data_IF_172749884629
#
_entry.id   IF_172749884629
#
_cell.length_a   1.000
_cell.length_b   1.000
_cell.length_c   1.000
_cell.angle_alpha   90.00
_cell.angle_beta   90.00
_cell.angle_gamma   90.00
#
_symmetry.space_group_name_H-M   'P 1'
#
loop_
_entity.id
_entity.type
_entity.pdbx_description
1 polymer ?
#
# COMPACT_ATOMS: atom_id res chain seq x y z
N UNK A 1 46.68 -53.91 -13.98
CA UNK A 1 47.21 -54.28 -15.02
C UNK A 1 45.96 -54.46 -16.08
N UNK A 2 45.84 -53.73 -17.41
CA UNK A 2 45.34 -53.93 -18.48
C UNK A 2 43.77 -54.04 -18.30
N UNK A 3 42.48 -53.90 -19.27
CA UNK A 3 42.80 -52.83 -20.38
C UNK A 3 41.34 -52.74 -21.05
N UNK A 4 40.92 -51.46 -21.40
CA UNK A 4 39.66 -51.48 -22.41
C UNK A 4 38.79 -52.18 -22.61
N UNK A 5 37.73 -52.20 -23.55
CA UNK A 5 37.10 -51.39 -24.70
C UNK A 5 35.69 -51.23 -24.50
N UNK A 6 34.74 -50.21 -25.29
CA UNK A 6 33.45 -50.75 -26.03
C UNK A 6 32.68 -49.53 -25.72
N UNK A 7 32.72 -48.36 -26.01
CA UNK A 7 31.45 -46.88 -26.29
C UNK A 7 31.65 -46.55 -27.75
N UNK A 8 31.06 -47.49 -28.38
CA UNK A 8 30.98 -46.70 -30.02
C UNK A 8 30.45 -47.82 -30.66
N UNK A 9 28.62 -47.89 -30.80
CA UNK A 9 27.29 -48.78 -31.29
C UNK A 9 26.13 -48.38 -31.05
N UNK A 10 25.91 -47.00 -30.55
CA UNK A 10 24.25 -46.51 -30.08
C UNK A 10 23.97 -45.27 -31.06
N UNK A 11 24.58 -44.29 -31.96
CA UNK A 11 24.71 -43.42 -32.51
C UNK A 11 24.51 -43.09 -33.39
N UNK A 12 24.83 -44.56 -34.43
CA UNK A 12 24.37 -44.39 -35.81
C UNK A 12 22.92 -45.11 -36.79
N UNK A 13 22.65 -45.30 -35.78
CA UNK A 13 21.18 -46.34 -36.06
C UNK A 13 19.78 -45.09 -35.91
N UNK A 14 19.93 -44.19 -35.07
CA UNK A 14 18.97 -42.64 -35.53
C UNK A 14 19.28 -41.80 -36.58
N UNK A 15 20.44 -41.61 -37.33
CA UNK A 15 20.02 -40.71 -38.08
C UNK A 15 19.77 -41.42 -39.90
N UNK A 16 19.90 -42.64 -39.79
CA UNK A 16 19.28 -43.38 -41.12
C UNK A 16 17.53 -43.47 -41.27
N UNK A 17 16.73 -43.00 -39.88
CA UNK A 17 15.60 -43.37 -39.79
C UNK A 17 14.68 -42.24 -40.74
N UNK A 18 15.70 -40.43 -40.35
CA UNK A 18 14.91 -39.93 -40.63
C UNK A 18 15.28 -38.90 -42.16
N UNK A 19 15.91 -39.97 -42.91
CA UNK A 19 16.15 -39.62 -44.51
C UNK A 19 14.97 -40.32 -45.83
N UNK A 20 13.75 -41.20 -44.72
CA UNK A 20 13.46 -41.74 -45.75
C UNK A 20 11.85 -41.21 -45.82
N UNK A 21 11.94 -40.29 -45.31
CA UNK A 21 10.02 -39.43 -44.83
C UNK A 21 10.14 -38.26 -46.26
N UNK A 22 11.37 -37.74 -46.89
CA UNK A 22 11.40 -36.86 -47.67
C UNK A 22 11.45 -37.34 -49.51
N UNK A 23 10.61 -37.90 -49.29
CA UNK A 23 10.98 -38.54 -51.12
C UNK A 23 9.41 -38.89 -51.37
N UNK A 24 8.11 -38.37 -51.11
CA UNK A 24 7.01 -38.49 -52.19
C UNK A 24 6.56 -37.30 -52.96
N UNK A 25 6.76 -37.02 -53.90
CA UNK A 25 6.28 -36.05 -54.61
C UNK A 25 4.25 -35.48 -54.33
N UNK A 26 4.06 -35.06 -53.21
CA UNK A 26 2.92 -34.48 -53.28
C UNK A 26 2.58 -33.45 -54.32
N UNK A 27 1.82 -33.61 -55.06
CA UNK A 27 1.70 -32.83 -56.34
C UNK A 27 0.19 -32.37 -55.69
N UNK A 28 0.67 -30.99 -55.27
CA UNK A 28 -0.40 -29.92 -54.54
C UNK A 28 -0.96 -29.54 -55.87
N UNK A 29 -2.36 -30.01 -55.95
CA UNK A 29 -3.26 -29.15 -57.14
C UNK A 29 -3.34 -28.00 -56.36
N UNK A 30 -3.04 -26.76 -56.85
CA UNK A 30 -3.35 -25.39 -56.62
C UNK A 30 -4.52 -25.69 -56.95
N UNK A 31 -5.20 -25.59 -56.01
CA UNK A 31 -6.70 -24.87 -55.39
C UNK A 31 -6.62 -23.97 -56.24
N UNK A 32 -7.48 -22.77 -57.33
CA UNK A 32 -7.27 -21.59 -57.09
C UNK A 32 -7.81 -20.83 -56.12
N UNK A 33 -7.72 -20.65 -54.86
CA UNK A 33 -7.92 -19.83 -53.94
C UNK A 33 -8.04 -17.97 -55.09
N UNK A 34 -9.56 -17.87 -55.56
CA UNK A 34 -9.73 -16.08 -55.68
C UNK A 34 -9.00 -15.88 -54.59
N UNK A 35 -8.05 -14.76 -54.51
CA UNK A 35 -7.53 -13.92 -53.95
C UNK A 35 -8.51 -12.82 -53.85
N UNK A 36 -9.68 -12.96 -52.65
CA UNK A 36 -10.76 -12.04 -52.11
C UNK A 36 -9.60 -10.52 -51.99
N UNK A 37 -9.55 -9.70 -52.89
CA UNK A 37 -9.12 -8.60 -52.71
C UNK A 37 -9.60 -7.69 -51.54
N UNK A 38 -9.68 -7.77 -50.86
CA UNK A 38 -10.28 -6.95 -49.66
C UNK A 38 -9.86 -5.50 -49.77
N UNK A 39 -8.78 -5.46 -50.69
CA UNK A 39 -8.33 -3.83 -51.13
C UNK A 39 -9.16 -3.22 -52.36
N UNK A 40 -10.18 -4.30 -52.95
CA UNK A 40 -10.92 -3.46 -53.93
C UNK A 40 -12.00 -3.22 -54.20
N UNK A 41 -12.28 -3.08 -52.95
CA UNK A 41 -13.84 -2.27 -52.26
C UNK A 41 -13.35 -0.95 -51.94
N UNK A 42 -14.02 -0.03 -53.14
CA UNK A 42 -13.89 1.57 -52.14
C UNK A 42 -14.74 1.63 -51.59
N UNK A 43 -14.50 3.02 -50.47
CA UNK A 43 -15.14 3.22 -49.70
C UNK A 43 -16.54 4.16 -50.55
N UNK A 44 -16.19 4.72 -51.60
CA UNK A 44 -17.64 4.87 -52.38
C UNK A 44 -18.95 3.62 -52.79
N UNK A 45 -18.33 3.04 -53.32
CA UNK A 45 -19.09 1.40 -53.45
C UNK A 45 -20.16 1.41 -52.33
N UNK A 46 -19.52 0.97 -51.13
CA UNK A 46 -20.18 1.00 -49.94
C UNK A 46 -21.36 2.03 -49.23
N UNK A 47 -20.89 3.74 -49.67
CA UNK A 47 -21.59 4.69 -49.49
C UNK A 47 -22.79 4.87 -50.85
N UNK A 48 -22.58 4.36 -51.98
CA UNK A 48 -23.88 4.50 -52.92
C UNK A 48 -24.91 3.78 -52.60
N UNK A 49 -25.43 3.07 -51.50
CA UNK A 49 -26.25 1.86 -50.97
C UNK A 49 -26.30 2.52 -48.67
N UNK A 50 -25.27 3.02 -48.37
CA UNK A 50 -25.17 3.11 -47.25
C UNK A 50 -25.03 4.96 -47.03
N UNK A 51 -26.40 5.64 -47.13
CA UNK A 51 -26.18 7.33 -47.57
C UNK A 51 -26.54 7.86 -46.48
N UNK A 52 -26.93 6.95 -45.06
CA UNK A 52 -26.43 7.66 -43.83
C UNK A 52 -25.31 8.20 -43.42
N UNK A 53 -24.26 7.56 -43.64
CA UNK A 53 -23.06 7.90 -43.63
C UNK A 53 -22.90 9.26 -44.60
N UNK A 54 -22.41 10.15 -43.99
CA UNK A 54 -21.29 11.41 -44.71
C UNK A 54 -20.59 10.97 -45.01
N UNK A 55 -19.78 11.12 -46.42
CA UNK A 55 -17.95 10.67 -46.73
C UNK A 55 -17.40 11.89 -46.22
N UNK A 56 -17.78 12.96 -46.32
CA UNK A 56 -16.90 14.33 -45.69
C UNK A 56 -16.08 13.72 -44.03
N UNK A 57 -17.19 13.64 -43.18
CA UNK A 57 -17.29 13.55 -42.45
C UNK A 57 -16.45 12.19 -42.05
N UNK A 58 -17.17 10.90 -42.68
CA UNK A 58 -16.47 9.42 -42.07
C UNK A 58 -14.47 10.02 -42.86
N UNK A 59 -14.48 10.23 -43.88
CA UNK A 59 -13.05 11.43 -44.31
C UNK A 59 -11.89 11.91 -43.03
N UNK A 60 -12.93 12.49 -42.50
CA UNK A 60 -12.55 13.36 -41.57
C UNK A 60 -12.05 12.45 -39.67
N UNK A 61 -12.49 11.69 -39.91
CA UNK A 61 -12.16 10.65 -38.54
C UNK A 61 -11.55 9.97 -38.39
N UNK A 62 -11.07 9.56 -37.16
CA UNK A 62 -9.82 9.08 -36.85
C UNK A 62 -9.65 7.79 -37.76
N UNK A 63 -10.62 7.30 -38.43
CA UNK A 63 -10.57 5.87 -39.12
C UNK A 63 -10.30 6.61 -40.67
N UNK A 64 -10.78 7.55 -40.65
CA UNK A 64 -11.30 8.09 -42.53
C UNK A 64 -10.04 7.51 -43.40
N UNK A 65 -8.89 7.40 -43.42
CA UNK A 65 -7.80 6.42 -43.99
C UNK A 65 -8.01 5.00 -44.24
N UNK A 66 -8.79 4.49 -43.64
CA UNK A 66 -9.27 2.96 -43.85
C UNK A 66 -10.87 2.82 -44.70
N UNK A 67 -10.39 1.48 -45.42
CA UNK A 67 -11.86 1.21 -46.42
C UNK A 67 -13.10 0.66 -45.00
N UNK A 68 -13.90 0.88 -45.39
CA UNK A 68 -15.33 0.38 -44.61
C UNK A 68 -15.25 -1.24 -44.56
N UNK A 69 -14.63 -2.22 -45.58
CA UNK A 69 -14.36 -3.74 -45.26
C UNK A 69 -12.86 -3.77 -44.14
N UNK A 70 -12.08 -2.55 -43.94
CA UNK A 70 -11.33 -3.21 -42.67
C UNK A 70 -11.76 -3.04 -41.45
N UNK A 71 -13.08 -2.74 -40.75
CA UNK A 71 -13.76 -2.85 -39.91
C UNK A 71 -14.86 -3.99 -40.29
N UNK A 72 -15.52 -3.78 -41.52
CA UNK A 72 -17.00 -4.85 -41.68
C UNK A 72 -16.07 -5.89 -42.14
N UNK A 73 -14.65 -6.91 -42.06
CA UNK A 73 -14.22 -7.46 -42.93
C UNK A 73 -14.92 -8.61 -43.39
N UNK A 74 -15.84 -8.74 -42.26
CA UNK A 74 -17.26 -9.89 -43.14
C UNK A 74 -17.61 -9.53 -44.40
N UNK A 75 -17.65 -8.50 -45.02
CA UNK A 75 -18.32 -8.68 -46.47
C UNK A 75 -16.94 -8.93 -47.38
N UNK A 76 -17.07 -9.48 -48.05
CA UNK A 76 -16.15 -10.12 -49.19
C UNK A 76 -16.78 -10.10 -50.51
N UNK A 77 -17.95 -10.05 -50.69
CA UNK A 77 -18.72 -10.04 -52.23
C UNK A 77 -20.03 -8.94 -51.83
N UNK A 78 -19.90 -7.73 -52.59
CA UNK A 78 -20.87 -6.73 -52.38
C UNK A 78 -22.22 -7.05 -53.18
N UNK A 79 -22.15 -7.88 -54.01
CA UNK A 79 -23.84 -8.85 -54.39
C UNK A 79 -24.03 -9.37 -53.41
N UNK A 80 -23.77 -10.54 -53.14
CA UNK A 80 -24.18 -11.49 -51.77
C UNK A 80 -24.20 -10.30 -50.34
N UNK A 81 -23.83 -9.54 -50.40
CA UNK A 81 -24.39 -8.15 -49.26
C UNK A 81 -25.37 -7.69 -49.02
N UNK A 82 -25.70 -7.19 -50.75
CA UNK A 82 -26.71 -6.24 -51.01
C UNK A 82 -28.24 -7.45 -51.38
N UNK A 83 -28.23 -8.74 -51.48
CA UNK A 83 -29.24 -10.01 -51.30
C UNK A 83 -29.00 -10.13 -50.00
N UNK A 84 -28.29 -9.81 -48.85
CA UNK A 84 -28.50 -10.29 -47.71
C UNK A 84 -27.68 -11.79 -47.25
N UNK A 85 -27.24 -12.18 -48.25
CA UNK A 85 -26.73 -13.41 -47.88
C UNK A 85 -25.39 -13.73 -46.90
N UNK A 86 -24.90 -12.30 -47.25
CA UNK A 86 -23.59 -11.97 -45.81
C UNK A 86 -23.93 -11.01 -45.02
N UNK A 87 -24.59 -10.95 -43.94
CA UNK A 87 -24.92 -9.81 -43.13
C UNK A 87 -23.49 -9.49 -42.47
N UNK A 88 -23.38 -8.27 -42.35
CA UNK A 88 -22.51 -7.23 -41.44
C UNK A 88 -22.91 -7.68 -40.05
N UNK A 89 -21.87 -8.21 -39.15
CA UNK A 89 -21.30 -8.45 -38.00
C UNK A 89 -20.68 -7.51 -37.26
N UNK A 90 -21.08 -7.68 -35.73
CA UNK A 90 -20.39 -6.40 -35.11
C UNK A 90 -18.77 -6.39 -35.25
N UNK A 91 -18.55 -5.21 -35.36
CA UNK A 91 -16.85 -4.60 -35.43
C UNK A 91 -16.12 -5.05 -34.44
N UNK A 92 -14.99 -5.96 -34.91
CA UNK A 92 -14.01 -6.87 -33.79
C UNK A 92 -13.01 -5.45 -33.90
N UNK A 93 -13.16 -4.65 -32.76
CA UNK A 93 -11.99 -3.67 -32.67
C UNK A 93 -10.78 -3.91 -32.57
N UNK A 94 -10.74 -5.44 -31.37
CA UNK A 94 -9.46 -6.00 -30.52
C UNK A 94 -8.41 -6.54 -31.96
N UNK A 95 -9.09 -6.58 -33.18
CA UNK A 95 -8.01 -7.02 -34.05
C UNK A 95 -6.43 -5.83 -34.47
N UNK A 96 -7.04 -4.80 -34.03
CA UNK A 96 -6.13 -3.35 -34.42
C UNK A 96 -5.68 -2.94 -33.38
N UNK A 97 -6.75 -2.53 -32.53
CA UNK A 97 -6.61 -2.03 -31.00
C UNK A 97 -6.35 -3.06 -29.80
N UNK A 98 -5.19 -4.28 -30.26
CA UNK A 98 -4.95 -5.48 -29.35
C UNK A 98 -4.72 -5.00 -27.59
N UNK A 99 -4.07 -4.27 -27.51
CA UNK A 99 -3.59 -3.34 -26.21
C UNK A 99 -4.85 -2.89 -25.20
N UNK A 100 -5.63 -2.00 -25.95
CA UNK A 100 -7.04 -1.54 -25.40
C UNK A 100 -7.72 -2.86 -25.14
N UNK A 101 -8.14 -3.90 -26.01
CA UNK A 101 -9.11 -4.63 -26.17
C UNK A 101 -8.03 -5.75 -25.04
N UNK A 102 -6.90 -5.84 -24.65
CA UNK A 102 -6.42 -6.57 -23.32
C UNK A 102 -7.08 -6.21 -22.20
N UNK A 103 -7.18 -4.55 -21.96
CA UNK A 103 -7.18 -3.87 -20.84
C UNK A 103 -8.45 -3.96 -20.87
N UNK A 104 -9.92 -3.85 -21.82
CA UNK A 104 -10.90 -4.11 -21.75
C UNK A 104 -11.61 -5.48 -21.17
N UNK A 105 -10.62 -6.32 -21.60
CA UNK A 105 -11.33 -8.01 -21.10
C UNK A 105 -10.96 -7.81 -19.42
N UNK A 106 -10.25 -7.11 -18.70
CA UNK A 106 -10.13 -6.99 -17.26
C UNK A 106 -10.49 -5.79 -16.35
N UNK A 107 -11.42 -5.48 -17.24
CA UNK A 107 -12.33 -3.96 -16.53
C UNK A 107 -13.83 -4.28 -16.18
N UNK A 108 -14.62 -3.96 -14.77
CA UNK A 108 -15.84 -3.94 -14.45
C UNK A 108 -16.70 -3.79 -15.59
N UNK A 109 -16.92 -3.04 -16.52
CA UNK A 109 -17.63 -3.42 -18.04
C UNK A 109 -17.53 -4.19 -18.62
N UNK A 110 -16.07 -4.86 -18.83
CA UNK A 110 -16.81 -5.96 -19.90
C UNK A 110 -17.34 -7.63 -19.00
N UNK A 111 -17.02 -7.32 -17.71
CA UNK A 111 -17.45 -8.10 -16.73
C UNK A 111 -19.42 -7.62 -16.74
N UNK A 112 -19.86 -6.98 -16.92
CA UNK A 112 -21.35 -6.50 -17.42
C UNK A 112 -21.95 -6.06 -18.65
N UNK A 113 -21.14 -6.53 -19.37
CA UNK A 113 -21.61 -6.76 -21.17
C UNK A 113 -21.79 -5.27 -21.56
N UNK A 114 -20.92 -4.02 -21.34
CA UNK A 114 -20.95 -3.28 -22.12
C UNK A 114 -19.92 -2.94 -23.10
N UNK A 115 -20.06 -2.95 -24.58
CA UNK A 115 -18.90 -3.83 -25.18
C UNK A 115 -18.57 -1.79 -25.76
N UNK A 116 -17.49 -2.18 -26.39
CA UNK A 116 -16.81 -0.99 -26.89
C UNK A 116 -17.81 0.04 -27.71
N UNK A 117 -18.60 -0.38 -28.68
CA UNK A 117 -19.81 0.64 -29.30
C UNK A 117 -20.44 0.69 -28.48
N UNK A 118 -20.67 0.76 -27.09
CA UNK A 118 -21.57 1.56 -26.13
C UNK A 118 -21.42 2.65 -25.69
N UNK A 119 -20.02 2.91 -25.65
CA UNK A 119 -18.90 3.93 -25.49
C UNK A 119 -18.53 4.67 -26.63
N UNK A 120 -17.97 3.70 -27.78
CA UNK A 120 -18.20 4.35 -29.22
C UNK A 120 -19.01 4.34 -30.32
N UNK A 121 -20.54 4.74 -29.88
CA UNK A 121 -21.07 4.75 -30.71
C UNK A 121 -21.02 5.16 -32.24
N UNK A 122 -20.35 6.32 -32.24
CA UNK A 122 -20.38 7.12 -33.57
C UNK A 122 -18.83 6.70 -33.92
N UNK A 123 -18.82 5.33 -34.00
CA UNK A 123 -17.11 5.39 -34.87
C UNK A 123 -16.88 5.99 -35.79
N UNK A 124 -18.15 6.00 -37.06
CA UNK A 124 -17.48 7.00 -38.42
C UNK A 124 -17.55 8.31 -38.42
N UNK A 125 -17.56 8.96 -37.26
CA UNK A 125 -17.38 10.47 -37.28
C UNK A 125 -16.24 10.67 -35.94
N UNK A 126 -16.09 9.77 -35.07
CA UNK A 126 -15.10 9.71 -34.01
C UNK A 126 -13.80 10.18 -34.18
N UNK A 127 -13.49 11.52 -33.27
CA UNK A 127 -12.14 11.98 -33.63
C UNK A 127 -11.35 11.75 -32.46
N UNK A 128 -10.18 11.65 -31.97
CA UNK A 128 -9.37 11.38 -31.16
C UNK A 128 -9.95 12.82 -29.96
N UNK A 129 -9.99 12.46 -29.06
CA UNK A 129 -10.33 13.21 -27.68
C UNK A 129 -9.29 14.43 -27.73
N UNK A 130 -7.86 14.26 -27.98
CA UNK A 130 -7.11 15.59 -27.68
C UNK A 130 -6.69 15.78 -26.92
N UNK A 131 -6.81 14.83 -25.87
CA UNK A 131 -6.69 15.17 -24.24
C UNK A 131 -7.47 15.94 -23.48
N UNK A 132 -8.61 16.60 -24.21
CA UNK A 132 -9.69 16.99 -23.52
C UNK A 132 -10.29 15.92 -22.31
N UNK A 133 -10.27 16.38 -21.36
CA UNK A 133 -11.10 15.81 -20.03
C UNK A 133 -12.15 15.65 -20.04
N UNK A 134 -13.18 17.05 -20.50
CA UNK A 134 -14.28 17.25 -19.91
C UNK A 134 -15.24 16.15 -21.09
N UNK A 135 -14.62 15.82 -22.04
CA UNK A 135 -14.94 14.84 -22.69
C UNK A 135 -15.03 13.43 -22.07
N UNK A 136 -14.22 13.16 -21.52
CA UNK A 136 -14.62 11.97 -20.59
C UNK A 136 -15.29 11.71 -19.81
N UNK A 137 -15.68 13.03 -18.91
CA UNK A 137 -16.88 13.10 -18.22
C UNK A 137 -17.77 12.76 -18.91
N UNK A 138 -18.62 13.81 -19.74
CA UNK A 138 -19.70 13.50 -20.65
C UNK A 138 -19.63 11.90 -21.15
N UNK A 139 -18.81 11.15 -21.38
CA UNK A 139 -18.57 9.60 -21.95
C UNK A 139 -19.28 9.07 -20.49
N UNK A 140 -18.66 9.00 -19.61
CA UNK A 140 -19.09 8.47 -18.25
C UNK A 140 -20.59 8.46 -17.91
N UNK A 141 -21.28 9.81 -18.13
CA UNK A 141 -22.21 10.96 -17.58
C UNK A 141 -23.58 10.04 -18.30
N UNK A 142 -22.92 9.52 -19.87
CA UNK A 142 -24.15 8.94 -20.97
C UNK A 142 -24.98 7.49 -19.93
N UNK A 143 -24.05 7.13 -18.93
CA UNK A 143 -24.23 5.80 -17.73
C UNK A 143 -24.61 5.82 -16.26
N UNK A 144 -23.56 6.62 -16.06
CA UNK A 144 -23.33 6.97 -14.39
C UNK A 144 -23.68 8.45 -13.93
N UNK A 145 -24.44 8.91 -12.88
CA UNK A 145 -24.70 9.70 -12.40
C UNK A 145 -22.94 10.17 -11.72
N UNK A 146 -23.01 11.62 -12.08
CA UNK A 146 -21.73 12.02 -11.91
C UNK A 146 -22.23 13.95 -11.27
N UNK A 147 -23.17 13.81 -10.63
CA UNK A 147 -23.71 14.87 -9.89
C UNK A 147 -22.66 15.74 -8.40
N UNK A 148 -22.01 14.32 -8.05
CA UNK A 148 -21.30 14.95 -6.96
C UNK A 148 -19.72 14.91 -7.61
N UNK A 149 -19.42 14.79 -8.30
CA UNK A 149 -18.77 14.48 -9.19
C UNK A 149 -18.10 16.05 -9.12
N UNK A 150 -19.14 16.61 -9.84
CA UNK A 150 -19.42 17.67 -10.71
C UNK A 150 -19.54 19.00 -9.99
N UNK A 151 -20.18 18.57 -8.54
CA UNK A 151 -20.05 19.41 -7.59
C UNK A 151 -18.67 19.45 -6.28
N UNK A 152 -17.69 18.31 -6.72
CA UNK A 152 -16.33 18.60 -5.79
C UNK A 152 -15.38 19.60 -6.58
N UNK A 153 -14.58 19.88 -5.28
CA UNK A 153 -13.43 20.53 -6.14
C UNK A 153 -12.52 20.47 -7.21
N UNK A 154 -12.47 19.26 -7.43
CA UNK A 154 -11.85 18.62 -8.74
C UNK A 154 -13.11 18.31 -9.64
N UNK A 155 -14.13 18.44 -9.65
CA UNK A 155 -15.14 18.73 -11.16
C UNK A 155 -15.21 20.04 -11.33
N UNK A 156 -15.43 20.56 -10.09
CA UNK A 156 -15.56 22.69 -10.69
C UNK A 156 -14.66 23.14 -11.04
N UNK A 157 -13.26 22.40 -10.60
CA UNK A 157 -11.87 23.12 -11.20
C UNK A 157 -11.86 22.55 -12.75
N UNK A 158 -11.95 21.26 -13.37
CA UNK A 158 -11.86 21.09 -14.29
C UNK A 158 -12.74 21.43 -15.71
N UNK A 159 -14.24 21.89 -14.98
CA UNK A 159 -15.16 22.47 -15.97
C UNK A 159 -14.14 24.06 -15.86
N UNK A 160 -13.84 24.63 -14.83
CA UNK A 160 -13.20 25.88 -15.25
C UNK A 160 -11.85 26.30 -15.75
N UNK A 161 -11.64 24.99 -16.34
CA UNK A 161 -10.31 24.71 -17.46
C UNK A 161 -9.10 24.60 -16.54
N UNK A 162 -9.29 24.39 -16.07
CA UNK A 162 -7.91 24.01 -14.56
C UNK A 162 -7.56 22.27 -14.98
N UNK A 163 -6.19 22.39 -16.05
CA UNK A 163 -5.60 21.29 -16.55
C UNK A 163 -5.11 19.94 -15.19
N UNK A 164 -4.96 20.67 -14.42
CA UNK A 164 -4.18 19.89 -12.96
C UNK A 164 -5.79 19.13 -12.84
N UNK A 165 -6.55 19.35 -12.31
CA UNK A 165 -8.15 19.09 -12.22
C UNK A 165 -8.56 17.34 -12.75
N UNK A 166 -8.76 16.28 -11.91
CA UNK A 166 -8.74 14.93 -12.52
C UNK A 166 -9.89 14.87 -13.03
N UNK A 167 -9.77 14.08 -14.16
CA UNK A 167 -11.90 13.40 -14.35
C UNK A 167 -11.82 12.12 -14.18
N UNK A 168 -12.64 11.73 -14.59
CA UNK A 168 -12.61 9.95 -14.03
C UNK A 168 -12.01 9.31 -14.30
N UNK A 169 -11.46 9.58 -15.75
CA UNK A 169 -10.06 8.49 -16.09
C UNK A 169 -9.10 8.55 -15.23
N UNK A 170 -8.96 9.61 -14.99
CA UNK A 170 -7.26 10.12 -14.02
C UNK A 170 -6.89 9.14 -12.45
N UNK A 171 -8.15 8.58 -12.17
CA UNK A 171 -8.75 8.03 -10.99
C UNK A 171 -8.90 6.68 -12.10
N UNK A 172 -9.83 6.33 -12.23
CA UNK A 172 -10.23 4.63 -12.59
C UNK A 172 -9.81 4.04 -13.89
N UNK A 173 -9.06 4.59 -14.74
CA UNK A 173 -8.52 4.13 -16.20
C UNK A 173 -9.81 4.53 -16.97
N UNK A 174 -9.46 4.34 -18.05
CA UNK A 174 -10.51 4.37 -19.45
C UNK A 174 -11.01 2.85 -20.04
N UNK A 175 -9.77 2.04 -20.06
CA UNK A 175 -9.98 0.54 -20.49
C UNK A 175 -9.90 -0.47 -19.82
N UNK A 176 -9.24 0.17 -18.34
CA UNK A 176 -8.99 -0.92 -17.49
C UNK A 176 -9.56 -0.67 -16.22
N UNK A 177 -10.80 -0.06 -16.27
CA UNK A 177 -11.64 0.20 -15.21
C UNK A 177 -11.49 -1.29 -14.23
N UNK A 178 -11.44 -0.95 -12.96
CA UNK A 178 -11.64 -1.95 -12.13
C UNK A 178 -12.46 -2.35 -11.08
N UNK A 179 -13.20 -2.85 -10.59
CA UNK A 179 -14.22 -3.08 -9.90
C UNK A 179 -13.90 -2.66 -8.27
N UNK A 180 -14.51 -1.49 -7.78
CA UNK A 180 -13.71 -0.98 -6.55
C UNK A 180 -14.76 -1.45 -5.76
N UNK A 181 -16.42 -2.03 -5.64
CA UNK A 181 -17.55 -2.07 -4.93
C UNK A 181 -16.69 -4.06 -4.51
N UNK A 182 -16.20 -4.72 -3.32
CA UNK A 182 -15.84 -5.84 -2.91
C UNK A 182 -16.59 -5.96 -1.57
N UNK A 183 -17.13 -7.74 -1.75
CA UNK A 183 -18.13 -7.69 -0.60
C UNK A 183 -17.47 -8.81 0.70
N UNK A 184 -15.94 -9.35 -0.19
CA UNK A 184 -15.06 -9.90 0.59
C UNK A 184 -14.02 -9.50 1.22
N UNK A 185 -14.34 -8.87 2.58
CA UNK A 185 -12.88 -8.03 2.72
C UNK A 185 -11.65 -8.34 3.16
N UNK A 186 -11.98 -9.50 3.09
CA UNK A 186 -10.78 -10.55 3.12
C UNK A 186 -9.62 -10.66 2.23
N UNK A 187 -10.37 -10.62 0.92
CA UNK A 187 -9.93 -11.08 -0.36
C UNK A 187 -8.82 -10.42 -1.09
N UNK A 188 -8.20 -10.18 -1.90
CA UNK A 188 -6.89 -9.71 -2.49
C UNK A 188 -7.21 -8.45 -3.57
N UNK A 189 -9.02 -8.77 -4.29
CA UNK A 189 -9.57 -7.91 -4.19
C UNK A 189 -9.87 -6.91 -3.73
N UNK A 190 -10.46 -6.71 -2.68
CA UNK A 190 -11.31 -6.31 -1.32
C UNK A 190 -9.42 -5.20 -0.82
N UNK A 191 -8.29 -6.01 -1.08
CA UNK A 191 -6.99 -4.92 -0.69
C UNK A 191 -6.87 -4.33 -2.03
N UNK A 192 -6.71 -3.99 -3.10
CA UNK A 192 -6.46 -3.78 -4.13
C UNK A 192 -7.58 -2.59 -4.10
N UNK A 193 -8.68 -2.73 -4.28
CA UNK A 193 -10.09 -2.03 -3.91
C UNK A 193 -9.54 -0.52 -2.96
N UNK A 194 -8.91 -1.31 -1.31
CA UNK A 194 -8.77 -0.19 -0.56
C UNK A 194 -7.73 0.58 -0.61
N UNK A 195 -6.73 -0.07 -1.21
CA UNK A 195 -5.50 0.45 -1.73
C UNK A 195 -5.93 1.53 -2.97
N UNK A 196 -6.54 1.47 -3.55
CA UNK A 196 -6.91 2.47 -4.63
C UNK A 196 -7.32 3.24 -3.87
N UNK A 197 -8.20 3.63 -3.09
CA UNK A 197 -8.39 5.13 -1.89
C UNK A 197 -7.56 5.85 -1.70
N UNK A 198 -5.94 5.69 -1.67
CA UNK A 198 -5.42 6.14 -1.60
C UNK A 198 -4.30 6.27 -2.71
N UNK A 199 -4.09 5.27 -3.41
CA UNK A 199 -2.92 5.53 -4.62
C UNK A 199 -3.38 6.23 -5.55
N UNK A 200 -4.89 6.24 -5.69
CA UNK A 200 -5.35 7.20 -6.87
C UNK A 200 -5.50 8.79 -6.67
N UNK A 201 -4.99 9.10 -5.03
CA UNK A 201 -4.91 10.62 -4.59
C UNK A 201 -3.59 10.60 -4.79
N UNK A 202 -2.66 9.69 -4.48
CA UNK A 202 -1.09 9.72 -4.41
C UNK A 202 -0.67 10.12 -5.88
N UNK A 203 -1.12 9.96 -7.09
CA UNK A 203 -0.85 10.03 -8.24
C UNK A 203 -0.32 11.60 -8.63
N UNK A 204 -1.46 12.51 -7.62
CA UNK A 204 -1.28 14.04 -8.22
C UNK A 204 -0.92 14.67 -6.41
N UNK A 205 -1.44 14.08 -5.52
CA UNK A 205 -1.39 14.82 -4.09
C UNK A 205 -0.02 14.70 -3.87
N UNK A 206 0.86 14.08 -3.94
CA UNK A 206 2.34 13.59 -4.08
C UNK A 206 3.54 14.46 -4.57
N UNK A 207 2.52 15.18 -5.53
CA UNK A 207 3.54 16.44 -6.32
C UNK A 207 3.29 17.75 -5.32
N UNK A 208 4.57 18.24 -4.92
CA UNK A 208 4.74 19.31 -4.23
C UNK A 208 4.45 20.84 -5.17
N UNK A 209 4.93 20.27 -6.48
CA UNK A 209 4.62 21.61 -7.48
C UNK A 209 3.29 21.72 -7.84
N UNK A 210 2.74 21.01 -8.04
CA UNK A 210 1.33 20.16 -8.35
C UNK A 210 0.13 21.08 -7.77
N UNK A 211 0.53 20.72 -6.71
CA UNK A 211 -0.29 20.79 -5.02
C UNK A 211 0.35 22.48 -4.55
N UNK A 212 1.51 23.05 -5.16
CA UNK A 212 1.62 24.60 -4.45
C UNK A 212 0.61 25.35 -5.67
N UNK A 213 1.49 24.92 -7.22
CA UNK A 213 0.29 25.58 -8.00
C UNK A 213 -0.94 26.13 -8.58
N UNK A 214 -1.68 25.05 -7.57
CA UNK A 214 -3.06 24.61 -7.32
C UNK A 214 -3.74 25.11 -5.82
N UNK A 215 -2.73 25.97 -5.26
CA UNK A 215 -2.73 26.45 -3.54
C UNK A 215 -3.48 25.07 -2.64
N UNK A 216 -3.23 24.00 -3.19
CA UNK A 216 -3.49 22.91 -2.00
C UNK A 216 -2.44 22.45 -1.06
N UNK A 217 -2.91 21.95 0.36
CA UNK A 217 -1.89 21.19 1.38
C UNK A 217 -0.77 20.81 0.80
N UNK A 218 0.97 20.84 0.37
CA UNK A 218 1.64 20.16 -0.17
C UNK A 218 2.34 19.36 0.70
N UNK A 219 2.00 18.80 1.95
CA UNK A 219 2.22 17.74 2.80
C UNK A 219 1.06 17.02 3.20
N UNK A 220 0.14 17.25 2.77
CA UNK A 220 -0.81 16.41 2.92
C UNK A 220 -0.73 14.97 2.74
N UNK A 221 0.05 13.86 1.75
CA UNK A 221 0.52 12.75 1.55
C UNK A 221 1.38 12.33 2.81
N UNK A 222 2.70 13.05 2.54
CA UNK A 222 3.44 12.74 3.26
C UNK A 222 3.44 12.69 4.51
N UNK A 223 2.47 13.68 5.11
CA UNK A 223 2.12 13.80 6.95
C UNK A 223 0.94 12.08 6.92
N UNK A 224 0.23 12.41 5.99
CA UNK A 224 -0.70 10.77 5.95
C UNK A 224 0.14 9.32 5.73
N UNK A 225 1.08 9.50 5.74
CA UNK A 225 2.24 8.24 5.25
C UNK A 225 2.50 8.10 6.51
N UNK A 226 2.86 9.28 7.56
CA UNK A 226 3.10 9.33 8.99
C UNK A 226 2.28 8.74 9.89
N UNK A 227 1.15 8.76 9.89
CA UNK A 227 -0.33 8.58 10.30
C UNK A 227 0.03 7.10 10.87
N UNK A 228 -1.13 7.30 11.51
CA UNK A 228 -1.36 5.60 11.90
C UNK A 228 -2.00 4.59 10.90
N UNK A 229 -3.23 5.02 9.90
CA UNK A 229 -3.49 4.61 9.13
C UNK A 229 -2.34 4.58 7.89
N UNK A 230 -2.21 5.58 7.36
CA UNK A 230 -1.09 5.79 6.54
C UNK A 230 -0.08 4.24 6.51
N UNK A 231 0.68 4.11 7.85
CA UNK A 231 1.91 2.93 8.38
C UNK A 231 0.34 1.80 8.23
N UNK A 232 -0.28 1.64 8.82
CA UNK A 232 -0.90 0.39 8.93
C UNK A 232 -1.01 -0.30 7.26
N UNK A 233 -1.80 0.84 6.49
CA UNK A 233 -1.65 0.27 5.31
C UNK A 233 -0.50 0.04 4.35
N UNK A 234 0.62 0.52 4.86
CA UNK A 234 1.69 0.58 4.17
C UNK A 234 2.30 -0.86 4.81
N UNK A 235 1.27 -1.72 5.96
CA UNK A 235 2.08 -2.92 6.67
C UNK A 235 1.09 -3.82 5.42
N UNK A 236 0.32 -3.88 4.78
CA UNK A 236 -0.53 -4.39 4.13
C UNK A 236 -1.94 -4.34 4.56
N UNK A 237 -1.71 -3.71 5.38
CA UNK A 237 -3.73 -3.60 6.90
C UNK A 237 -4.64 -2.47 5.87
N UNK A 238 -4.43 -2.10 4.60
CA UNK A 238 -5.55 -1.38 4.05
C UNK A 238 -7.20 -1.40 3.95
N UNK A 239 -7.41 -2.49 4.41
CA UNK A 239 -8.45 -3.10 4.48
C UNK A 239 -9.52 -2.81 6.33
N UNK A 240 -8.32 -1.91 6.70
CA UNK A 240 -8.61 -2.04 8.42
C UNK A 240 -8.25 -0.58 8.83
N UNK A 241 -8.38 0.40 7.81
CA UNK A 241 -8.27 1.53 7.84
C UNK A 241 -8.09 2.50 6.84
N UNK A 242 -8.28 3.90 7.63
CA UNK A 242 -9.11 4.71 6.58
C UNK A 242 -8.25 5.24 5.28
N UNK A 243 -8.12 5.47 3.94
CA UNK A 243 -7.48 5.80 2.88
C UNK A 243 -7.91 7.46 2.76
N UNK A 244 -7.45 7.97 1.61
CA UNK A 244 -7.38 9.50 1.18
C UNK A 244 -9.20 9.78 0.92
N UNK A 245 -9.82 8.47 0.44
CA UNK A 245 -11.56 8.75 -0.41
C UNK A 245 -12.46 8.26 0.95
N UNK A 246 -12.01 7.84 2.04
CA UNK A 246 -12.96 8.29 3.26
C UNK A 246 -13.30 9.03 4.00
N UNK A 247 -12.08 9.53 4.21
CA UNK A 247 -11.91 10.62 4.62
C UNK A 247 -12.74 11.69 3.85
N UNK A 248 -12.11 12.09 2.77
CA UNK A 248 -12.26 12.97 1.91
C UNK A 248 -13.98 12.98 0.57
N UNK A 249 -14.16 12.07 0.78
CA UNK A 249 -15.15 11.00 0.43
C UNK A 249 -14.75 11.07 -1.65
N UNK A 250 -15.12 10.22 -2.02
CA UNK A 250 -14.53 9.82 -3.25
C UNK A 250 -14.98 10.29 -4.69
N UNK A 251 -15.95 10.89 -4.25
CA UNK A 251 -16.58 11.91 -5.75
C UNK A 251 -17.16 13.18 -5.51
N UNK A 252 -17.08 13.59 -3.58
CA UNK A 252 -17.80 14.87 -3.67
C UNK A 252 -16.87 14.93 -2.66
N UNK A 253 -15.76 15.13 -3.19
CA UNK A 253 -14.42 16.46 -2.25
C UNK A 253 -14.68 17.62 -1.86
N UNK A 254 -14.68 18.01 -0.86
CA UNK A 254 -15.65 19.56 -0.87
C UNK A 254 -14.35 20.46 0.47
N UNK A 255 -14.60 21.42 0.10
CA UNK A 255 -13.38 22.31 1.40
C UNK A 255 -14.04 22.02 2.80
N UNK A 256 -12.72 22.04 3.66
CA UNK A 256 -13.33 21.87 5.20
C UNK A 256 -14.25 23.02 5.92
N UNK A 257 -14.18 23.99 5.33
CA UNK A 257 -15.63 25.27 5.38
C UNK A 257 -16.92 24.73 4.84
N UNK A 258 -17.35 23.97 4.14
CA UNK A 258 -18.22 23.77 3.76
C UNK A 258 -19.30 22.79 4.74
N UNK A 259 -20.38 23.21 5.08
CA UNK A 259 -21.45 22.48 5.86
C UNK A 259 -21.47 20.88 5.35
N UNK A 260 -21.33 20.59 4.20
CA UNK A 260 -21.81 19.22 3.40
C UNK A 260 -20.26 18.40 3.39
N UNK A 261 -19.65 18.90 4.27
CA UNK A 261 -18.03 18.44 3.44
C UNK A 261 -18.00 17.18 5.15
N UNK A 262 -17.35 16.31 4.49
CA UNK A 262 -17.16 14.76 5.47
C UNK A 262 -16.01 14.93 6.47
N UNK A 263 -15.32 15.94 6.45
CA UNK A 263 -14.06 16.72 6.70
C UNK A 263 -14.39 18.29 7.22
N UNK A 264 -15.87 18.55 7.60
CA UNK A 264 -16.19 19.75 8.10
C UNK A 264 -16.17 19.32 9.80
N UNK A 265 -16.78 20.49 10.34
CA UNK A 265 -16.18 20.03 11.93
C UNK A 265 -17.10 19.60 12.81
N UNK A 266 -18.42 19.56 12.35
CA UNK A 266 -19.67 18.42 12.17
C UNK A 266 -19.47 17.31 11.42
N UNK A 267 -18.95 17.33 10.42
CA UNK A 267 -19.09 15.71 9.25
C UNK A 267 -18.14 14.93 10.02
N UNK A 268 -16.84 15.71 10.71
CA UNK A 268 -15.89 14.50 11.46
C UNK A 268 -16.55 13.40 11.78
N UNK A 269 -16.87 13.73 13.25
CA UNK A 269 -17.88 12.52 13.54
C UNK A 269 -18.31 11.44 13.44
N UNK A 270 -19.01 12.16 12.26
CA UNK A 270 -19.75 10.77 11.32
C UNK A 270 -18.75 10.25 10.15
N UNK A 271 -17.61 10.89 9.80
CA UNK A 271 -16.60 10.01 8.52
C UNK A 271 -15.96 9.00 9.90
N UNK A 272 -15.59 9.88 11.15
CA UNK A 272 -14.60 8.76 12.06
C UNK A 272 -15.72 7.82 12.06
N UNK A 273 -16.77 8.20 12.86
CA UNK A 273 -17.66 7.14 13.17
C UNK A 273 -18.07 5.54 12.42
N UNK A 274 -17.90 5.68 11.13
CA UNK A 274 -17.85 4.93 9.85
C UNK A 274 -17.35 3.77 10.74
N UNK A 275 -16.29 3.82 11.17
CA UNK A 275 -14.61 2.84 11.99
C UNK A 275 -14.89 2.83 13.18
N UNK A 276 -14.89 3.88 13.59
CA UNK A 276 -14.82 4.17 15.52
C UNK A 276 -16.32 4.57 16.05
N UNK A 277 -17.34 3.44 16.54
CA UNK A 277 -18.75 3.67 17.00
C UNK A 277 -18.64 4.89 17.94
N UNK A 278 -17.92 4.98 18.75
CA UNK A 278 -17.54 5.97 20.17
C UNK A 278 -17.42 7.30 19.38
N UNK A 279 -16.97 7.81 18.13
CA UNK A 279 -16.37 8.64 17.87
C UNK A 279 -17.13 9.84 18.11
N UNK A 280 -16.35 10.77 18.82
CA UNK A 280 -17.05 12.53 19.40
C UNK A 280 -16.33 13.61 18.90
N UNK A 281 -16.93 14.35 19.66
CA UNK A 281 -15.96 15.78 19.50
C UNK A 281 -14.48 15.66 19.84
N UNK A 282 -13.80 15.12 21.05
CA UNK A 282 -13.05 15.45 21.86
C UNK A 282 -11.88 14.14 20.63
N UNK A 283 -12.42 12.77 20.26
CA UNK A 283 -12.31 11.79 19.19
C UNK A 283 -11.45 12.88 18.15
N UNK A 284 -12.29 13.16 17.51
CA UNK A 284 -12.17 14.00 15.81
C UNK A 284 -10.94 15.11 16.12
N UNK A 285 -10.77 15.60 17.32
CA UNK A 285 -9.36 16.65 17.54
C UNK A 285 -8.16 16.19 17.02
N UNK A 286 -8.01 14.62 16.66
CA UNK A 286 -7.02 13.90 15.73
C UNK A 286 -6.89 14.55 14.82
N UNK A 287 -5.41 15.11 14.44
CA UNK A 287 -4.94 15.61 13.23
C UNK A 287 -4.17 15.00 12.68
N UNK A 288 -4.85 14.04 11.57
CA UNK A 288 -4.40 12.68 10.34
C UNK A 288 -3.32 13.61 9.60
N UNK A 289 -3.12 15.20 9.28
CA UNK A 289 -2.26 15.94 8.60
C UNK A 289 -1.07 16.68 9.45
N UNK A 290 -1.01 16.39 10.84
CA UNK A 290 -0.51 17.02 11.21
C UNK A 290 1.44 16.65 10.91
N UNK A 291 1.81 17.69 10.85
CA UNK A 291 3.49 17.54 10.98
C UNK A 291 4.13 17.78 11.96
N UNK A 292 5.12 17.49 12.62
CA UNK A 292 5.54 17.41 14.49
C UNK A 292 7.02 18.19 14.23
N UNK A 293 7.46 18.04 13.13
CA UNK A 293 8.93 19.27 12.62
C UNK A 293 8.24 20.52 12.68
N UNK A 294 7.06 20.75 12.17
CA UNK A 294 6.61 22.20 12.50
C UNK A 294 5.74 23.15 13.67
N UNK A 295 7.25 23.61 14.25
CA UNK A 295 6.58 24.51 15.31
C UNK A 295 5.58 25.01 15.55
N UNK A 296 5.27 26.07 14.35
CA UNK A 296 4.27 27.19 13.95
C UNK A 296 2.75 26.74 14.51
N UNK A 297 2.48 25.91 13.91
CA UNK A 297 1.38 25.67 12.92
C UNK A 297 0.99 24.15 14.41
N UNK A 298 2.08 23.25 14.95
CA UNK A 298 1.75 22.08 15.70
C UNK A 298 2.91 22.18 17.08
N UNK A 299 2.91 22.78 17.88
CA UNK A 299 3.78 23.17 18.60
C UNK A 299 3.71 22.19 19.83
N UNK A 300 2.74 21.63 20.44
CA UNK A 300 2.43 20.51 21.41
C UNK A 300 3.47 19.38 20.43
N UNK A 301 3.04 18.94 19.28
CA UNK A 301 3.59 17.64 19.10
C UNK A 301 5.60 17.68 18.49
N UNK A 302 5.54 18.92 18.32
CA UNK A 302 6.75 19.62 17.84
C UNK A 302 7.75 19.44 19.11
N UNK A 303 7.21 19.40 21.05
CA UNK A 303 8.25 19.91 21.73
C UNK A 303 8.03 18.14 22.65
N UNK A 304 6.52 17.28 22.11
CA UNK A 304 6.45 16.33 22.44
C UNK A 304 7.87 15.49 22.21
N UNK A 305 7.53 15.44 20.72
CA UNK A 305 8.66 14.91 19.78
C UNK A 305 9.97 15.37 20.34
N UNK A 306 10.75 16.35 20.18
CA UNK A 306 11.86 16.86 20.75
C UNK A 306 12.27 16.10 22.27
N UNK A 307 11.11 16.21 23.01
CA UNK A 307 11.19 15.79 24.42
C UNK A 307 11.38 13.98 24.71
N UNK A 308 10.37 13.45 23.95
CA UNK A 308 10.83 12.24 24.17
C UNK A 308 11.71 11.74 23.45
N UNK A 309 12.51 11.99 22.35
CA UNK A 309 14.03 11.90 21.21
C UNK A 309 14.58 11.90 22.23
N UNK A 310 15.05 13.46 22.87
CA UNK A 310 16.05 13.98 23.83
C UNK A 310 16.17 12.61 25.51
N UNK A 311 14.64 12.16 25.82
CA UNK A 311 14.69 10.95 27.05
C UNK A 311 15.49 9.47 25.96
N UNK A 312 14.94 9.33 25.33
CA UNK A 312 15.69 7.98 24.51
C UNK A 312 16.83 8.08 24.49
N UNK A 313 17.81 9.08 23.70
CA UNK A 313 19.03 9.47 23.52
C UNK A 313 20.11 9.98 24.45
N UNK A 314 19.46 10.16 25.53
CA UNK A 314 20.04 10.61 27.09
C UNK A 314 19.92 9.23 27.78
N UNK A 315 18.91 8.35 27.63
CA UNK A 315 18.78 7.20 28.48
C UNK A 315 20.09 6.32 27.56
N UNK A 316 19.65 6.21 26.56
CA UNK A 316 21.17 5.04 25.52
C UNK A 316 22.14 5.62 26.24
N UNK A 317 22.49 7.16 25.68
CA UNK A 317 24.20 7.32 26.17
C UNK A 317 24.20 7.33 27.64
N UNK A 318 23.42 7.48 28.83
CA UNK A 318 24.00 7.74 29.55
C UNK A 318 24.71 5.78 30.24
N UNK A 319 23.17 4.78 29.76
CA UNK A 319 23.78 3.21 30.72
C UNK A 319 24.50 2.70 29.23
N UNK A 320 25.05 3.10 28.14
CA UNK A 320 25.79 2.44 27.08
C UNK A 320 27.27 2.81 27.70
N UNK A 321 27.63 4.20 27.91
CA UNK A 321 28.94 4.71 28.60
C UNK A 321 28.99 4.58 30.27
N UNK A 322 28.01 4.27 30.58
CA UNK A 322 28.06 3.51 32.10
C UNK A 322 28.57 1.94 32.04
N UNK A 323 27.95 1.24 30.98
CA UNK A 323 28.18 -0.07 30.79
C UNK A 323 29.64 -0.34 29.92
N UNK A 324 30.15 0.48 29.08
CA UNK A 324 31.44 0.74 28.74
C UNK A 324 32.76 1.12 29.86
N UNK A 325 32.37 1.74 30.90
CA UNK A 325 33.80 1.73 31.57
C UNK A 325 33.19 1.05 33.01
N UNK A 326 32.23 0.60 33.47
CA UNK A 326 32.00 -0.92 34.19
C UNK A 326 33.04 -1.90 33.01
N UNK A 327 33.08 -2.29 31.87
CA UNK A 327 33.69 -3.43 31.14
C UNK A 327 35.28 -2.99 31.10
N UNK A 328 35.90 -1.64 30.67
CA UNK A 328 36.54 -1.08 30.98
C UNK A 328 37.13 -1.61 32.32
N UNK A 329 37.14 -1.18 33.47
CA UNK A 329 37.09 -1.52 35.02
C UNK A 329 37.20 -2.97 35.14
N UNK A 330 36.29 -3.61 35.12
CA UNK A 330 35.96 -5.50 34.82
C UNK A 330 37.29 -5.55 34.39
N UNK A 331 37.73 -5.35 33.26
CA UNK A 331 39.35 -5.88 32.43
C UNK A 331 40.30 -5.53 33.16
N UNK A 332 40.66 -4.58 33.35
CA UNK A 332 41.80 -3.65 34.18
C UNK A 332 41.71 -4.64 35.48
N UNK A 333 40.37 -4.60 36.57
CA UNK A 333 40.63 -5.41 37.78
C UNK A 333 40.98 -7.18 37.81
N UNK A 334 40.68 -7.80 36.61
CA UNK A 334 40.67 -9.16 36.01
C UNK A 334 42.06 -9.05 36.38
N UNK A 335 42.46 -8.54 35.08
CA UNK A 335 44.19 -8.44 34.64
C UNK A 335 45.07 -8.15 35.84
N UNK A 336 44.86 -7.14 36.76
CA UNK A 336 45.71 -6.90 37.50
C UNK A 336 45.51 -8.46 38.95
N UNK A 337 44.12 -8.68 38.62
CA UNK A 337 43.95 -9.86 39.76
C UNK A 337 45.12 -11.47 39.28
N UNK A 338 45.05 -11.21 37.57
CA UNK A 338 45.48 -11.93 37.14
C UNK A 338 47.65 -11.52 37.41
N UNK A 339 47.51 -11.36 37.43
CA UNK A 339 49.00 -10.45 37.25
C UNK A 339 49.56 -10.69 38.76
N UNK A 340 48.71 -10.86 39.60
CA UNK A 340 49.11 -10.67 41.40
C UNK A 340 49.02 -12.57 41.31
N UNK A 341 48.71 -13.31 40.85
CA UNK A 341 48.45 -14.81 40.80
C UNK A 341 47.61 -15.01 41.29
N UNK A 342 46.60 -14.10 41.54
CA UNK A 342 45.19 -14.65 42.18
C UNK A 342 44.73 -15.08 40.86
N UNK A 343 44.63 -16.09 40.05
CA UNK A 343 43.60 -16.41 39.14
C UNK A 343 42.19 -16.92 40.45
N UNK A 344 41.33 -16.60 40.07
CA UNK A 344 39.98 -16.82 41.27
C UNK A 344 39.80 -18.46 40.24
N UNK A 345 40.08 -19.71 41.02
CA UNK A 345 39.59 -21.04 40.30
C UNK A 345 38.08 -20.48 40.58
N UNK A 346 37.24 -21.27 39.51
CA UNK A 346 35.87 -21.82 39.89
C UNK A 346 35.72 -22.82 41.06
N UNK A 347 35.45 -21.97 41.98
CA UNK A 347 35.67 -22.28 43.39
C UNK A 347 35.61 -23.71 43.85
N UNK A 348 36.52 -23.98 44.37
CA UNK A 348 36.64 -25.35 45.50
C UNK A 348 35.65 -25.46 46.72
N UNK A 349 34.62 -24.08 47.30
CA UNK A 349 34.39 -23.74 48.36
C UNK A 349 33.19 -24.59 47.67
N UNK A 350 32.43 -25.28 48.90
CA UNK A 350 31.26 -26.23 48.77
C UNK A 350 30.10 -25.53 47.84
N UNK A 351 29.01 -25.80 46.89
CA UNK A 351 28.37 -25.16 46.40
C UNK A 351 27.27 -24.38 47.35
N UNK A 352 27.12 -23.10 47.95
CA UNK A 352 26.19 -22.89 48.63
C UNK A 352 25.22 -21.79 47.85
N UNK A 353 24.23 -22.75 47.68
CA UNK A 353 23.19 -22.07 47.09
C UNK A 353 22.31 -20.67 47.61
N UNK A 354 22.93 -19.95 47.28
CA UNK A 354 21.68 -18.24 47.93
C UNK A 354 20.67 -18.25 47.01
N UNK A 355 19.43 -17.95 47.13
CA UNK A 355 17.89 -17.93 47.13
C UNK A 355 18.20 -16.22 46.73
N UNK A 356 18.76 -16.11 45.85
CA UNK A 356 18.91 -14.71 45.20
C UNK A 356 17.46 -13.59 45.28
N UNK A 357 16.60 -14.34 44.47
CA UNK A 357 15.12 -14.14 44.20
C UNK A 357 13.94 -14.20 45.04
N UNK A 358 12.74 -13.65 45.17
CA UNK A 358 11.84 -14.68 45.49
C UNK A 358 10.86 -15.10 44.60
N UNK A 359 9.97 -15.89 44.74
CA UNK A 359 8.93 -16.24 43.55
C UNK A 359 8.34 -15.27 42.74
N UNK A 360 7.86 -14.22 43.44
CA UNK A 360 7.06 -13.50 42.97
C UNK A 360 8.29 -12.48 42.22
N UNK A 361 9.24 -11.65 42.75
CA UNK A 361 10.36 -10.97 42.06
C UNK A 361 10.68 -11.95 40.85
N UNK A 362 10.79 -13.49 40.82
CA UNK A 362 11.03 -14.17 39.14
C UNK A 362 10.00 -14.33 38.63
N UNK A 363 8.57 -14.23 39.04
CA UNK A 363 7.71 -13.85 38.04
C UNK A 363 7.10 -12.50 37.42
N UNK A 364 8.31 -11.58 38.00
CA UNK A 364 7.99 -10.11 37.78
C UNK A 364 8.80 -10.21 36.18
N UNK A 365 9.61 -10.41 36.53
CA UNK A 365 11.21 -10.23 35.92
C UNK A 365 11.60 -11.27 34.41
N UNK A 366 10.54 -12.55 34.53
CA UNK A 366 9.93 -13.45 33.48
C UNK A 366 8.90 -12.43 32.82
N UNK A 367 7.85 -11.93 33.55
CA UNK A 367 7.04 -11.10 33.05
C UNK A 367 7.42 -9.81 31.78
N UNK A 368 8.09 -8.80 32.91
CA UNK A 368 9.12 -7.96 32.18
C UNK A 368 9.57 -8.34 30.75
N UNK A 369 10.66 -9.41 30.82
CA UNK A 369 11.61 -10.31 29.58
C UNK A 369 9.97 -10.43 28.38
N UNK A 370 9.31 -10.98 28.73
CA UNK A 370 8.23 -11.43 27.88
C UNK A 370 7.70 -10.70 26.99
N UNK A 371 6.65 -9.90 27.70
CA UNK A 371 5.97 -8.47 27.69
C UNK A 371 6.99 -7.49 26.60
N UNK A 372 8.30 -7.24 27.01
CA UNK A 372 9.45 -6.18 26.86
C UNK A 372 9.27 -6.50 25.29
N UNK A 373 9.98 -7.57 24.68
CA UNK A 373 10.11 -8.64 23.88
C UNK A 373 8.62 -8.53 22.81
N UNK A 374 7.49 -8.81 23.79
CA UNK A 374 6.09 -8.55 22.55
C UNK A 374 5.94 -7.04 22.14
N UNK A 375 6.40 -6.25 22.85
CA UNK A 375 5.95 -5.14 22.59
C UNK A 375 7.20 -4.42 21.39
N UNK A 376 8.49 -4.58 22.11
CA UNK A 376 9.50 -4.31 20.90
C UNK A 376 8.80 -5.06 19.40
N UNK A 377 8.27 -6.44 19.21
CA UNK A 377 8.12 -7.08 18.53
C UNK A 377 7.07 -6.71 17.27
N UNK A 378 6.19 -6.17 18.20
CA UNK A 378 4.75 -5.97 17.60
C UNK A 378 4.90 -3.93 17.12
N UNK A 379 5.45 -3.66 17.93
CA UNK A 379 5.79 -2.37 17.80
C UNK A 379 6.79 -1.57 16.70
N UNK A 380 8.16 -2.50 16.46
CA UNK A 380 8.88 -2.00 15.74
C UNK A 380 8.25 -1.89 14.18
N UNK A 381 8.03 -3.36 13.74
CA UNK A 381 7.33 -2.80 12.32
C UNK A 381 6.15 -1.87 11.63
N UNK A 382 5.80 -1.19 12.88
CA UNK A 382 4.91 -0.16 12.52
C UNK A 382 5.86 1.15 12.66
N UNK A 383 6.19 1.38 13.40
CA UNK A 383 7.60 2.26 13.63
C UNK A 383 8.33 2.43 12.88
N UNK A 384 8.75 1.57 12.09
CA UNK A 384 9.82 1.29 10.56
C UNK A 384 8.91 0.56 9.72
N UNK A 385 7.66 1.18 8.88
CA UNK A 385 6.51 0.59 8.14
C UNK A 385 7.17 0.32 6.91
N UNK A 386 8.15 1.40 6.42
CA UNK A 386 8.66 1.19 4.98
C UNK A 386 10.29 0.16 5.05
N UNK A 387 10.70 -0.28 6.42
CA UNK A 387 11.79 -1.64 6.56
C UNK A 387 11.33 -2.33 5.53
N UNK A 388 12.15 -3.14 5.14
CA UNK A 388 11.68 -4.64 3.94
C UNK A 388 11.39 -5.52 4.81
N UNK A 389 12.24 -5.56 5.92
CA UNK A 389 11.47 -6.79 7.52
C UNK A 389 10.18 -6.42 7.68
N UNK A 390 9.47 -4.80 7.93
CA UNK A 390 8.31 -4.52 8.66
C UNK A 390 7.43 -5.46 8.53
N UNK A 391 6.94 -5.32 7.35
CA UNK A 391 5.70 -6.42 6.54
C UNK A 391 5.54 -7.91 6.92
N UNK A 392 6.95 -7.84 6.42
CA UNK A 392 7.25 -9.91 6.66
C UNK A 392 7.27 -10.24 8.42
N UNK A 393 7.41 -9.07 9.12
CA UNK A 393 7.30 -9.52 10.63
C UNK A 393 6.09 -9.02 10.93
N UNK A 394 5.08 -8.51 10.40
CA UNK A 394 4.18 -8.09 10.71
C UNK A 394 3.36 -9.08 10.58
N UNK A 395 3.37 -10.20 8.93
CA UNK A 395 2.62 -10.56 8.77
C UNK A 395 2.96 -12.31 8.87
N UNK A 396 3.96 -12.19 10.12
CA UNK A 396 4.42 -13.21 10.70
C UNK A 396 3.68 -13.54 11.94
N UNK A 397 3.16 -12.08 12.83
CA UNK A 397 2.24 -12.23 13.73
C UNK A 397 0.75 -11.95 13.44
N UNK A 398 0.40 -12.54 11.97
CA UNK A 398 -0.92 -12.43 11.87
C UNK A 398 -1.57 -10.88 11.01
N UNK A 399 -0.61 -10.38 10.70
CA UNK A 399 -0.86 -8.74 10.16
C UNK A 399 -1.08 -7.72 11.47
N UNK A 400 -1.09 -6.09 10.96
CA UNK A 400 -0.88 -5.39 11.72
C UNK A 400 -2.09 -5.25 13.17
N UNK A 401 -2.87 -5.54 12.69
CA UNK A 401 -4.25 -5.56 13.68
C UNK A 401 -3.94 -6.61 14.48
N UNK A 402 -3.24 -7.54 14.44
CA UNK A 402 -2.64 -9.04 15.74
C UNK A 402 -1.70 -8.02 16.11
N UNK A 403 -0.81 -7.84 15.31
CA UNK A 403 0.45 -7.35 15.96
C UNK A 403 -0.15 -6.10 17.14
N UNK A 404 -1.02 -4.94 16.78
CA UNK A 404 -1.67 -4.46 17.84
C UNK A 404 -2.24 -4.75 18.65
N UNK A 405 -3.16 -6.01 18.60
CA UNK A 405 -3.52 -6.55 19.95
C UNK A 405 -2.37 -7.58 20.80
N UNK A 406 -1.50 -7.75 20.24
CA UNK A 406 -0.35 -8.64 20.73
C UNK A 406 0.51 -7.26 21.74
N UNK A 407 0.87 -6.21 21.00
CA UNK A 407 0.98 -4.83 21.72
C UNK A 407 0.02 -4.57 22.96
N UNK A 408 -0.99 -4.01 22.89
CA UNK A 408 -2.03 -4.40 23.82
C UNK A 408 -2.14 -4.85 24.95
N UNK A 409 -2.16 -6.04 25.17
CA UNK A 409 -1.70 -7.18 25.98
C UNK A 409 -0.44 -7.12 26.20
N UNK A 410 0.58 -6.89 25.70
CA UNK A 410 1.97 -6.80 26.57
C UNK A 410 1.73 -5.33 26.83
N UNK A 411 1.63 -4.61 27.09
CA UNK A 411 1.13 -2.95 27.71
C UNK A 411 0.72 -3.17 28.88
N UNK A 412 -0.72 -4.28 28.80
CA UNK A 412 -1.25 -4.51 30.30
C UNK A 412 -0.52 -5.19 31.64
N UNK A 413 0.37 -5.65 30.86
CA UNK A 413 1.47 -6.83 31.59
C UNK A 413 2.31 -6.02 32.12
N UNK A 414 2.71 -4.77 31.09
CA UNK A 414 3.83 -4.03 31.60
C UNK A 414 3.50 -2.93 32.23
N UNK A 415 1.81 -2.35 32.57
CA UNK A 415 1.34 -1.93 33.51
C UNK A 415 0.94 -2.24 34.93
N UNK A 416 0.84 -3.43 34.73
CA UNK A 416 0.51 -4.54 36.49
C UNK A 416 2.03 -4.93 36.63
N UNK A 417 2.98 -5.34 36.42
CA UNK A 417 4.24 -5.21 36.95
C UNK A 417 4.60 -4.00 37.86
N UNK A 418 4.60 -2.71 36.73
CA UNK A 418 5.10 -1.42 37.09
C UNK A 418 4.12 -1.00 38.37
N UNK A 419 2.93 -1.06 37.74
CA UNK A 419 2.09 -0.83 39.60
C UNK A 419 2.44 -1.39 40.47
N UNK A 420 2.92 -2.77 40.51
CA UNK A 420 3.02 -3.83 41.50
C UNK A 420 4.24 -3.18 42.18
N UNK A 421 5.13 -2.47 41.36
CA UNK A 421 6.82 -2.27 41.91
C UNK A 421 6.52 -0.99 42.20
N UNK A 422 5.76 0.39 41.85
CA UNK A 422 5.34 1.20 42.84
C UNK A 422 4.72 1.17 43.62
N UNK A 423 3.53 0.02 44.32
CA UNK A 423 3.25 -0.07 45.39
C UNK A 423 4.29 -0.77 46.51
N UNK A 424 4.97 -1.32 45.65
CA UNK A 424 6.34 -1.76 46.98
C UNK A 424 7.46 -1.01 46.56
N UNK A 425 7.43 0.13 45.82
CA UNK A 425 8.16 1.04 46.39
C UNK A 425 7.74 2.36 47.47
N UNK A 426 6.20 2.33 47.54
CA UNK A 426 5.26 2.84 48.35
C UNK A 426 5.39 2.60 49.83
N UNK A 427 5.28 1.06 50.11
CA UNK A 427 5.45 0.40 51.03
C UNK A 427 6.51 0.08 51.58
N UNK A 428 7.84 -0.13 50.99
CA UNK A 428 9.11 0.12 51.04
C UNK A 428 9.39 1.15 51.68
N UNK A 429 9.45 2.37 50.90
CA UNK A 429 9.64 3.77 51.81
C UNK A 429 9.02 4.24 52.97
N UNK A 430 7.66 3.82 52.71
CA UNK A 430 6.92 4.58 53.86
C UNK A 430 5.97 3.86 55.23
N UNK A 431 5.81 2.28 54.27
CA UNK A 431 5.22 2.23 55.70
C UNK A 431 6.16 0.81 56.19
N UNK A 432 6.83 0.08 55.48
CA UNK A 432 7.75 -0.79 56.31
C UNK A 432 9.12 -0.27 57.61
N UNK A 433 8.35 -0.49 58.85
CA UNK A 433 9.28 -0.27 59.54
C UNK A 433 10.87 -1.02 59.61
N UNK A 434 12.07 -0.16 59.11
CA UNK A 434 13.36 -0.94 59.09
C UNK A 434 14.49 0.31 60.33
N UNK A 435 13.52 1.44 60.88
CA UNK A 435 14.51 2.18 61.53
C UNK A 435 15.14 3.25 60.98
N UNK A 436 15.39 3.34 59.49
CA UNK A 436 15.86 4.15 58.55
C UNK A 436 14.91 5.45 58.75
N UNK A 437 15.75 7.02 58.30
CA UNK A 437 14.53 7.63 57.42
C UNK A 437 14.22 7.42 56.20
N UNK A 438 13.52 8.31 56.13
CA UNK A 438 13.01 8.58 54.08
C UNK A 438 14.21 8.32 53.23
N UNK A 439 15.19 9.30 53.68
CA UNK A 439 16.51 9.77 52.69
C UNK A 439 17.60 8.59 52.88
N UNK A 440 17.63 8.16 53.49
CA UNK A 440 18.73 6.42 53.97
C UNK A 440 17.80 5.60 53.67
N UNK A 441 16.64 5.25 53.05
CA UNK A 441 16.04 4.40 52.38
C UNK A 441 16.20 4.42 51.19
N UNK A 442 15.94 5.87 51.00
CA UNK A 442 16.11 6.32 49.18
C UNK A 442 17.39 6.33 48.84
N UNK A 443 18.33 6.55 49.73
CA UNK A 443 19.87 6.25 49.02
C UNK A 443 20.98 5.45 50.01
N UNK A 444 20.29 4.75 50.56
CA UNK A 444 20.99 3.23 51.49
C UNK A 444 20.77 2.58 50.79
N UNK A 445 22.21 1.41 51.62
CA UNK A 445 22.65 0.11 50.45
C UNK A 445 21.81 -0.31 49.43
N UNK A 446 20.50 -0.96 50.21
CA UNK A 446 19.08 -1.33 50.02
C UNK A 446 18.11 -0.66 48.82
N UNK A 447 18.98 0.56 48.66
CA UNK A 447 18.17 1.62 47.44
C UNK A 447 17.93 1.30 46.02
N UNK A 448 16.99 1.76 45.44
CA UNK A 448 16.81 1.80 43.76
C UNK A 448 17.27 2.73 42.83
N UNK A 449 17.93 3.83 43.78
CA UNK A 449 17.96 5.28 43.35
C UNK A 449 19.90 5.05 43.19
N UNK A 450 20.39 5.80 42.25
CA UNK A 450 21.82 5.93 41.93
C UNK A 450 22.27 6.93 43.66
N UNK A 451 23.45 6.08 43.70
CA UNK A 451 24.29 6.71 44.92
C UNK A 451 25.61 6.99 44.58
N UNK A 452 26.34 7.88 45.86
CA UNK A 452 28.21 8.10 45.21
C UNK A 452 29.10 6.64 45.31
N UNK A 453 28.81 6.18 45.89
CA UNK A 453 29.03 4.40 45.93
C UNK A 453 29.21 4.27 44.08
N UNK A 454 28.27 4.14 43.64
CA UNK A 454 28.02 4.14 41.80
C UNK A 454 28.90 4.68 41.06
N UNK A 455 29.62 5.95 41.50
CA UNK A 455 30.37 6.50 41.03
C UNK A 455 31.56 6.29 41.26
N UNK A 456 32.09 5.67 42.64
CA UNK A 456 33.24 5.36 42.76
C UNK A 456 33.34 3.87 42.70
N UNK A 457 32.44 3.14 42.35
CA UNK A 457 32.87 1.73 41.28
C UNK A 457 32.58 1.56 40.23
N UNK A 458 32.72 2.82 39.36
CA UNK A 458 32.56 2.74 38.32
C UNK A 458 34.14 3.33 37.71
#
# INVERSE_FOLDING_TARGET
MKKHTTYHFGVMALVLMLLCIFSTPMSWAKKESKEICLECISVGQCLDCHEEIDNGTFAASSHGSNACTSCHRDIYDLEKHADCEVPMQPVKCGFCHKEVAKQYTQSVHADNDVGCTDCHANIHEMKSFGGDKTKVIQMCSGCHDNEDYLQSVHGKGLMAGNPDSPSCSDCHGLHDIKEMHVDDTHSTAALEAREFHTKSCQKCHADPEMMQRNNVYTLAFKTYEHDYHGKVEHLGGATYVAGCADCHTAHKQLPADDSESSISKEGLVETCGACHPKANNNFVQYMPHADYHDKENYPLLYWTFIAMTGLLLSTFAFFWLHTVLWLIRSYIEKNELHKQGIFVPHAQNPKVFYKRFTTLEMILHFAMMVSFIALVLSGLPLKFNHAPWAQGLANLMGGPQIAGLIHRWAAVVTFSYFGTTIIWVIYFLFIKQTGETFLQKLFGPDSLCPRKKDLDDV
#
